data_IF_520963987801
#
_entry.id   IF_520963987801
#
_cell.length_a   1.000
_cell.length_b   1.000
_cell.length_c   1.000
_cell.angle_alpha   90.00
_cell.angle_beta   90.00
_cell.angle_gamma   90.00
#
_symmetry.space_group_name_H-M   'P 1'
#
loop_
_entity.id
_entity.type
_entity.pdbx_description
1 polymer ?
#
# COMPACT_ATOMS: atom_id res chain seq x y z
N UNK A 1 -26.30 -11.04 4.13
CA UNK A 1 -27.27 -10.61 3.18
C UNK A 1 -27.32 -9.05 4.51
N UNK A 2 -27.10 -7.70 3.66
CA UNK A 2 -27.68 -6.43 5.04
C UNK A 2 -29.01 -6.60 5.12
N UNK A 3 -29.02 -6.47 6.85
CA UNK A 3 -30.68 -5.97 7.22
C UNK A 3 -31.15 -4.94 6.40
N UNK A 4 -32.56 -5.30 5.62
CA UNK A 4 -33.32 -4.06 5.28
C UNK A 4 -34.06 -3.58 6.44
N UNK A 5 -33.79 -4.14 7.46
CA UNK A 5 -34.97 -3.65 8.75
C UNK A 5 -34.19 -2.33 9.40
N UNK A 6 -34.49 -1.02 9.32
CA UNK A 6 -34.09 0.22 9.83
C UNK A 6 -33.63 0.09 11.67
N UNK A 7 -34.60 -0.88 12.00
CA UNK A 7 -34.84 -0.76 13.37
C UNK A 7 -34.01 -1.54 14.06
N UNK A 8 -33.38 -3.07 13.23
CA UNK A 8 -32.71 -3.72 13.71
C UNK A 8 -31.36 -3.02 14.00
N UNK A 9 -30.71 -2.48 12.40
CA UNK A 9 -29.95 -1.53 11.93
C UNK A 9 -29.44 -0.41 13.17
N UNK A 10 -30.47 -0.06 13.63
CA UNK A 10 -30.22 1.31 14.76
C UNK A 10 -29.95 1.14 16.14
N UNK A 11 -30.53 -0.57 16.44
CA UNK A 11 -30.36 -1.25 17.96
C UNK A 11 -28.90 -1.58 17.76
N UNK A 12 -28.61 -2.37 16.43
CA UNK A 12 -27.07 -2.80 16.32
C UNK A 12 -25.83 -1.71 16.40
N UNK A 13 -26.28 -0.75 15.75
CA UNK A 13 -25.47 0.57 15.89
C UNK A 13 -25.26 0.91 17.25
N UNK A 14 -26.09 1.36 18.16
CA UNK A 14 -26.35 1.00 19.64
C UNK A 14 -25.59 0.36 20.41
N UNK A 15 -26.31 -1.12 20.39
CA UNK A 15 -25.63 -2.07 21.07
C UNK A 15 -24.21 -2.07 21.07
N UNK A 16 -23.18 -1.70 20.01
CA UNK A 16 -21.92 -1.83 19.55
C UNK A 16 -21.62 -0.67 19.64
N UNK A 17 -21.92 0.17 20.05
CA UNK A 17 -21.44 2.03 19.75
C UNK A 17 -20.85 2.11 19.09
N UNK A 18 -21.27 1.73 17.57
CA UNK A 18 -21.14 2.30 16.57
C UNK A 18 -21.07 4.03 15.79
N UNK A 19 -19.91 4.49 16.03
CA UNK A 19 -19.83 5.86 15.38
C UNK A 19 -20.43 6.24 13.79
N UNK A 20 -20.73 5.44 13.04
CA UNK A 20 -21.05 5.20 11.87
C UNK A 20 -22.60 5.59 11.70
N UNK A 21 -23.31 6.42 11.27
CA UNK A 21 -24.63 6.23 10.89
C UNK A 21 -25.47 5.39 10.15
N UNK A 22 -26.61 5.12 9.96
CA UNK A 22 -27.20 4.25 9.11
C UNK A 22 -27.06 5.70 7.67
N UNK A 23 -26.76 4.52 6.19
CA UNK A 23 -26.48 5.68 4.85
C UNK A 23 -25.09 6.78 4.92
N UNK A 24 -24.11 6.54 6.00
CA UNK A 24 -23.09 6.77 5.57
C UNK A 24 -22.17 5.94 4.75
N UNK A 25 -21.52 6.03 3.76
CA UNK A 25 -20.56 5.23 3.23
C UNK A 25 -19.25 4.56 4.16
N UNK A 26 -19.34 3.24 3.82
CA UNK A 26 -17.93 2.80 4.52
C UNK A 26 -18.63 1.49 5.29
N UNK A 27 -17.57 0.86 5.75
CA UNK A 27 -17.81 -0.73 6.46
C UNK A 27 -17.80 -0.74 8.05
N UNK A 28 -18.41 -1.11 8.68
CA UNK A 28 -17.97 -1.27 9.88
C UNK A 28 -17.66 -2.92 10.35
N UNK A 29 -16.58 -3.09 11.06
CA UNK A 29 -16.21 -4.47 11.41
C UNK A 29 -16.35 -4.39 13.26
N UNK A 30 -17.12 -5.36 13.69
CA UNK A 30 -17.55 -5.72 15.28
C UNK A 30 -16.79 -6.84 15.10
N UNK A 31 -15.46 -7.14 15.98
CA UNK A 31 -14.95 -8.77 16.61
C UNK A 31 -15.24 -8.28 17.95
N UNK A 32 -16.37 -9.41 18.37
CA UNK A 32 -16.57 -9.51 19.90
C UNK A 32 -15.35 -10.59 20.55
N UNK A 33 -15.57 -10.59 21.86
CA UNK A 33 -15.05 -11.29 22.12
C UNK A 33 -13.12 -11.70 21.52
N UNK A 34 -12.52 -10.78 21.26
CA UNK A 34 -11.32 -10.30 21.26
C UNK A 34 -9.92 -11.55 21.71
N UNK A 35 -9.11 -12.25 21.10
CA UNK A 35 -8.40 -13.05 22.11
C UNK A 35 -7.19 -11.77 22.55
N UNK A 36 -6.30 -12.18 23.63
CA UNK A 36 -5.73 -11.10 24.66
C UNK A 36 -4.74 -10.53 23.75
N UNK A 37 -3.99 -11.33 22.31
CA UNK A 37 -3.05 -10.63 21.63
C UNK A 37 -3.67 -9.46 20.09
N UNK A 38 -5.32 -9.56 20.69
CA UNK A 38 -6.13 -8.49 19.45
C UNK A 38 -6.75 -7.34 20.03
N UNK A 39 -5.16 -6.48 20.29
CA UNK A 39 -5.34 -4.74 21.50
C UNK A 39 -5.30 -3.81 20.16
N UNK A 40 -5.51 -2.94 20.34
CA UNK A 40 -6.15 -1.70 19.56
C UNK A 40 -4.52 -1.11 18.34
N UNK A 41 -3.32 -1.47 19.82
CA UNK A 41 -2.15 -1.21 18.84
C UNK A 41 -1.56 -2.00 18.06
N UNK A 42 -1.90 -3.65 18.30
CA UNK A 42 -1.39 -5.02 17.40
C UNK A 42 -2.35 -3.98 15.89
N UNK A 43 -3.60 -3.89 15.88
CA UNK A 43 -4.61 -3.75 14.52
C UNK A 43 -4.34 -2.58 14.03
N UNK A 44 -3.93 -1.36 14.78
CA UNK A 44 -3.13 -0.34 13.93
C UNK A 44 -2.47 -0.37 13.53
N UNK A 45 -1.13 -0.99 13.69
CA UNK A 45 0.31 -1.80 12.93
C UNK A 45 0.05 -2.60 11.94
N UNK A 46 -1.19 -3.28 12.19
CA UNK A 46 -1.94 -4.11 10.71
C UNK A 46 -2.37 -3.20 9.44
N UNK A 47 -3.01 -2.56 10.33
CA UNK A 47 -3.86 -1.49 9.28
C UNK A 47 -2.91 -1.12 8.65
N UNK A 48 -2.34 -0.13 8.92
CA UNK A 48 -0.86 0.74 8.53
C UNK A 48 0.09 -0.47 7.53
N UNK A 49 0.71 -1.79 8.18
CA UNK A 49 1.09 -2.08 7.14
C UNK A 49 0.90 -2.11 5.54
N UNK A 50 -0.95 -3.10 6.02
CA UNK A 50 -1.18 -3.88 4.88
C UNK A 50 -2.24 -3.12 3.97
N UNK A 51 -2.34 -1.46 4.18
CA UNK A 51 -3.15 -0.73 3.93
C UNK A 51 -2.24 0.74 3.26
N UNK A 52 -1.25 1.09 3.84
CA UNK A 52 -0.41 2.43 3.86
C UNK A 52 -0.85 3.23 2.34
N UNK A 53 -0.44 2.05 1.92
CA UNK A 53 -0.97 2.78 -0.07
C UNK A 53 -1.73 3.37 -0.25
N UNK A 54 -2.97 3.12 0.59
CA UNK A 54 -4.31 3.41 -0.09
C UNK A 54 -4.90 4.57 1.08
N UNK A 55 -4.11 4.54 1.93
CA UNK A 55 -4.61 5.30 3.32
C UNK A 55 -3.75 6.95 2.77
N UNK A 56 -2.44 6.61 2.37
CA UNK A 56 -1.51 8.06 1.93
C UNK A 56 -2.05 8.83 0.74
N UNK A 57 -2.64 7.40 -0.43
CA UNK A 57 -3.29 8.34 -1.60
C UNK A 57 -4.74 8.57 -1.01
N UNK A 58 -5.31 8.85 0.23
CA UNK A 58 -6.56 9.26 0.69
C UNK A 58 -7.97 8.04 0.27
N UNK A 59 -7.83 6.96 -0.45
CA UNK A 59 -8.52 6.33 -0.22
C UNK A 59 -9.36 5.62 0.38
N UNK A 60 -8.15 5.52 1.71
CA UNK A 60 -8.77 4.92 3.12
C UNK A 60 -8.76 5.52 4.04
N UNK A 61 -9.62 5.98 4.64
CA UNK A 61 -9.87 6.33 6.21
C UNK A 61 -10.21 5.40 7.39
N UNK A 62 -9.72 4.79 8.19
CA UNK A 62 -9.86 3.79 8.85
C UNK A 62 -10.08 4.34 10.33
N UNK A 63 -11.03 4.26 11.08
CA UNK A 63 -11.17 4.58 13.01
C UNK A 63 -11.15 3.34 13.18
N UNK A 64 -10.40 2.82 14.73
CA UNK A 64 -9.99 1.33 15.75
C UNK A 64 -10.71 1.73 16.59
N UNK A 65 -11.48 1.89 17.65
CA UNK A 65 -11.75 2.36 18.70
C UNK A 65 -12.18 0.87 19.49
N UNK A 66 -11.67 0.54 20.84
CA UNK A 66 -11.69 -0.41 21.68
C UNK A 66 -12.61 0.03 22.48
N UNK A 67 -13.34 -1.00 23.87
CA UNK A 67 -13.99 -1.09 24.34
C UNK A 67 -14.11 0.03 25.70
N UNK A 68 -13.08 0.26 25.76
CA UNK A 68 -12.26 1.49 27.12
C UNK A 68 -12.46 2.94 26.31
N UNK A 69 -12.99 2.77 24.86
CA UNK A 69 -13.37 4.41 24.41
C UNK A 69 -12.04 4.88 23.73
N UNK A 70 -11.11 4.47 23.58
CA UNK A 70 -9.64 4.68 23.34
C UNK A 70 -10.09 4.68 21.42
N UNK A 71 -10.14 5.81 20.52
CA UNK A 71 -10.43 5.77 19.25
C UNK A 71 -8.90 6.39 18.70
N UNK A 72 -8.36 5.76 17.42
CA UNK A 72 -7.48 6.17 16.76
C UNK A 72 -7.94 6.32 15.32
N UNK A 73 -7.66 7.65 14.54
CA UNK A 73 -7.74 7.48 13.25
C UNK A 73 -6.91 7.59 12.36
N UNK A 74 -7.05 6.46 11.26
CA UNK A 74 -5.82 6.23 11.13
C UNK A 74 -5.91 7.24 8.86
N UNK A 75 -5.34 7.78 8.73
CA UNK A 75 -6.01 8.54 7.50
C UNK A 75 -4.43 9.66 6.99
N UNK A 76 -4.58 9.97 5.32
CA UNK A 76 -3.43 10.29 5.16
C UNK A 76 -2.33 11.54 5.93
N UNK A 77 -2.82 12.44 7.02
CA UNK A 77 -2.68 13.21 7.74
C UNK A 77 -1.51 12.43 9.23
N UNK A 78 -2.27 11.32 9.44
CA UNK A 78 -1.69 10.66 10.70
C UNK A 78 -0.74 9.48 10.63
N UNK A 79 -1.29 9.11 8.93
CA UNK A 79 -0.22 7.71 9.26
C UNK A 79 1.11 8.09 9.39
N UNK A 80 1.98 8.78 8.94
CA UNK A 80 3.38 8.86 9.30
C UNK A 80 3.44 9.48 10.63
N UNK A 81 2.78 10.52 11.87
CA UNK A 81 3.19 10.03 13.14
C UNK A 81 3.04 8.96 13.76
N UNK A 82 1.64 7.99 13.41
CA UNK A 82 1.36 6.82 13.87
C UNK A 82 2.61 5.55 13.52
N UNK A 83 3.24 5.82 12.28
CA UNK A 83 4.17 4.70 11.93
C UNK A 83 5.07 5.09 13.18
N UNK A 84 6.06 6.50 13.63
CA UNK A 84 6.99 6.47 14.67
C UNK A 84 6.38 6.29 15.49
N UNK A 85 5.39 6.20 16.28
CA UNK A 85 4.46 6.16 17.50
C UNK A 85 4.36 4.68 17.90
N UNK A 86 4.35 4.31 17.04
CA UNK A 86 3.28 2.34 17.22
C UNK A 86 4.35 1.67 16.78
N UNK A 87 5.41 1.84 15.74
CA UNK A 87 6.17 0.98 15.21
C UNK A 87 8.07 1.51 15.69
N UNK A 88 8.91 0.50 16.47
CA UNK A 88 9.88 1.34 17.07
C UNK A 88 10.76 0.59 16.21
N UNK A 89 12.41 0.98 16.49
CA UNK A 89 13.02 0.81 15.04
C UNK A 89 13.83 -0.59 15.68
N UNK A 90 13.26 -1.72 16.70
CA UNK A 90 13.60 -2.48 16.78
C UNK A 90 12.51 -3.52 16.50
N UNK A 91 11.81 -3.97 15.11
CA UNK A 91 11.55 -5.39 14.50
C UNK A 91 12.63 -6.49 14.29
N UNK A 92 12.77 -7.45 15.50
CA UNK A 92 13.68 -8.55 15.72
C UNK A 92 12.75 -9.54 14.44
N UNK A 93 11.17 -9.41 14.80
CA UNK A 93 10.74 -10.48 13.69
C UNK A 93 10.37 -10.43 11.95
N UNK A 94 11.15 -11.04 11.57
CA UNK A 94 11.35 -11.27 9.45
C UNK A 94 9.66 -10.82 9.01
N UNK A 95 8.89 -10.71 9.87
CA UNK A 95 7.45 -9.88 9.61
C UNK A 95 7.14 -8.82 9.66
N UNK A 96 7.49 -7.89 10.51
CA UNK A 96 6.92 -6.74 10.42
C UNK A 96 8.00 -5.81 10.07
N UNK A 97 7.99 -4.87 9.66
CA UNK A 97 8.48 -3.84 8.88
C UNK A 97 8.68 -2.60 9.97
N UNK A 98 10.73 -2.73 10.03
CA UNK A 98 10.41 -1.48 10.58
C UNK A 98 9.83 -0.11 10.51
N UNK A 99 9.81 1.12 12.00
CA UNK A 99 9.15 2.70 11.27
C UNK A 99 9.95 3.01 10.19
N UNK A 100 11.31 2.50 10.00
CA UNK A 100 12.23 3.09 9.44
C UNK A 100 11.61 2.51 7.75
N UNK A 101 11.50 1.38 7.37
CA UNK A 101 11.29 0.97 6.15
C UNK A 101 9.96 1.16 6.02
N UNK A 102 8.90 1.48 6.73
CA UNK A 102 7.16 1.94 6.24
C UNK A 102 7.35 3.55 6.05
N UNK A 103 8.57 4.13 5.98
CA UNK A 103 9.16 5.47 6.37
C UNK A 103 9.35 5.74 4.48
N UNK A 104 10.30 4.91 4.38
CA UNK A 104 11.01 4.92 3.11
C UNK A 104 10.01 4.51 2.10
N UNK A 105 9.07 3.61 2.28
CA UNK A 105 8.15 3.28 1.34
C UNK A 105 7.24 4.42 1.45
N UNK A 106 6.62 5.21 2.38
CA UNK A 106 5.68 6.33 2.43
C UNK A 106 6.39 7.11 1.52
N UNK A 107 7.70 7.62 1.95
CA UNK A 107 8.28 8.97 0.72
C UNK A 107 8.60 7.90 -0.85
N UNK A 108 9.03 6.86 -1.08
CA UNK A 108 8.37 6.59 -2.25
C UNK A 108 7.41 6.75 -2.81
N UNK A 109 6.07 6.46 -1.97
CA UNK A 109 5.02 7.13 -2.85
C UNK A 109 4.77 7.77 -2.95
N UNK A 110 4.38 9.08 -1.54
CA UNK A 110 4.29 10.53 -2.10
C UNK A 110 5.52 11.24 -3.16
N UNK A 111 6.67 10.92 -3.58
CA UNK A 111 7.39 11.38 -4.21
C UNK A 111 6.65 10.68 -5.52
N UNK A 112 6.11 9.43 -6.15
CA UNK A 112 5.60 8.96 -7.16
C UNK A 112 4.11 9.93 -7.03
N UNK A 113 3.70 10.07 -6.38
CA UNK A 113 2.21 10.99 -6.20
C UNK A 113 2.91 12.37 -6.70
N UNK A 114 3.81 13.14 -6.47
CA UNK A 114 4.24 14.09 -6.71
C UNK A 114 5.35 14.41 -8.13
N UNK A 115 5.04 13.34 -8.85
CA UNK A 115 5.68 13.27 -9.77
C UNK A 115 7.45 13.81 -10.02
N UNK A 116 7.95 13.72 -8.45
CA UNK A 116 9.00 14.41 -8.33
C UNK A 116 10.11 12.54 -8.16
N UNK A 117 9.63 11.69 -9.06
CA UNK A 117 10.88 10.69 -9.36
C UNK A 117 11.68 10.95 -10.57
N UNK A 118 12.99 10.29 -10.82
CA UNK A 118 13.53 10.01 -11.85
C UNK A 118 12.78 9.17 -13.44
N UNK A 119 11.64 9.41 -14.14
CA UNK A 119 10.80 8.23 -14.91
C UNK A 119 11.28 7.84 -15.79
N UNK A 120 11.39 6.78 -16.22
CA UNK A 120 11.74 5.68 -17.04
C UNK A 120 10.69 5.04 -17.88
N UNK A 121 10.70 4.94 -19.45
CA UNK A 121 9.30 4.15 -19.51
C UNK A 121 10.30 2.87 -20.19
N UNK A 122 9.94 1.45 -19.91
CA UNK A 122 9.82 0.25 -20.76
C UNK A 122 9.55 -0.38 -21.55
N UNK A 123 9.33 -0.21 -22.82
CA UNK A 123 8.13 -0.71 -23.56
C UNK A 123 7.93 -1.82 -23.56
N UNK A 124 6.56 -2.02 -23.40
CA UNK A 124 6.11 -3.81 -23.62
C UNK A 124 6.83 -4.54 -24.45
N UNK A 125 7.61 -5.09 -24.31
CA UNK A 125 7.96 -6.79 -25.32
C UNK A 125 6.56 -7.10 -25.90
N UNK A 126 6.22 -7.07 -26.71
CA UNK A 126 5.21 -7.83 -27.66
C UNK A 126 5.42 -9.17 -27.92
N UNK A 127 6.76 -9.36 -27.93
CA UNK A 127 7.64 -11.18 -27.94
C UNK A 127 6.93 -12.17 -26.61
N UNK A 128 6.26 -13.30 -27.00
CA UNK A 128 6.31 -14.36 -26.78
C UNK A 128 6.32 -14.34 -25.08
N UNK A 129 5.62 -15.08 -24.55
CA UNK A 129 5.25 -15.08 -23.04
C UNK A 129 6.92 -15.37 -22.32
N UNK A 130 7.68 -16.29 -23.20
CA UNK A 130 8.96 -16.64 -22.42
C UNK A 130 10.08 -16.06 -23.27
N UNK A 131 10.14 -14.83 -23.44
CA UNK A 131 11.13 -14.19 -24.50
C UNK A 131 11.05 -13.09 -23.58
N UNK A 132 12.33 -13.50 -22.43
CA UNK A 132 12.77 -12.42 -21.92
C UNK A 132 14.03 -11.59 -22.68
N UNK A 133 13.65 -10.58 -23.33
CA UNK A 133 14.81 -9.95 -24.06
C UNK A 133 15.41 -9.13 -23.20
N UNK A 134 16.61 -9.09 -23.29
CA UNK A 134 17.40 -7.95 -21.98
C UNK A 134 17.00 -6.79 -22.07
N UNK A 135 16.48 -5.58 -21.54
CA UNK A 135 15.97 -4.39 -21.25
C UNK A 135 17.58 -3.89 -21.73
N UNK A 136 17.30 -3.35 -22.70
CA UNK A 136 18.97 -2.48 -23.08
C UNK A 136 18.58 -1.29 -22.84
N UNK A 137 19.19 -0.11 -22.13
CA UNK A 137 19.34 1.60 -22.23
C UNK A 137 20.27 1.74 -22.89
N UNK A 138 20.21 3.05 -23.71
CA UNK A 138 21.40 3.63 -23.76
C UNK A 138 22.68 3.42 -23.18
N UNK A 139 23.60 3.73 -23.51
CA UNK A 139 25.07 3.83 -22.56
C UNK A 139 24.54 5.71 -21.70
N UNK A 140 24.14 6.62 -22.19
CA UNK A 140 24.03 7.66 -21.43
C UNK A 140 23.00 7.33 -20.44
N UNK A 141 21.46 6.99 -20.86
CA UNK A 141 20.39 6.63 -19.89
C UNK A 141 20.94 5.79 -18.78
N UNK A 142 21.87 4.39 -19.74
CA UNK A 142 22.57 3.99 -18.12
C UNK A 142 23.54 4.64 -17.12
N UNK A 143 23.60 5.67 -17.70
CA UNK A 143 24.42 6.62 -16.62
C UNK A 143 23.77 7.55 -16.12
N UNK A 144 23.02 8.17 -16.25
CA UNK A 144 22.35 8.84 -16.03
C UNK A 144 21.09 8.15 -14.69
N UNK A 145 20.61 7.19 -15.00
CA UNK A 145 20.06 5.81 -14.01
C UNK A 145 20.70 5.91 -12.97
N UNK A 146 22.17 5.12 -13.22
CA UNK A 146 23.12 4.69 -12.23
C UNK A 146 23.61 6.12 -11.09
N UNK A 147 23.71 7.22 -11.95
CA UNK A 147 24.07 8.46 -10.73
C UNK A 147 22.71 8.91 -10.02
N UNK A 148 21.64 8.75 -10.61
CA UNK A 148 20.41 9.15 -10.05
C UNK A 148 20.05 7.58 -8.65
N UNK A 149 20.42 6.92 -8.78
CA UNK A 149 20.47 5.52 -8.12
C UNK A 149 21.45 6.05 -7.01
N UNK A 150 22.36 6.14 -7.23
CA UNK A 150 23.99 6.36 -6.50
C UNK A 150 23.33 7.30 -5.52
N UNK A 151 22.73 8.65 -6.22
CA UNK A 151 22.71 9.59 -5.44
C UNK A 151 21.35 9.83 -4.76
N UNK A 152 20.85 8.48 -4.46
CA UNK A 152 19.88 7.98 -3.61
C UNK A 152 18.42 9.26 -4.02
N UNK A 153 18.11 8.79 -5.33
CA UNK A 153 16.96 9.57 -5.98
C UNK A 153 15.89 8.64 -6.03
N UNK A 154 15.14 8.41 -6.07
CA UNK A 154 13.91 7.30 -6.49
C UNK A 154 13.44 7.86 -7.94
N UNK A 155 13.95 6.10 -8.28
CA UNK A 155 13.65 5.62 -9.98
C UNK A 155 12.26 5.07 -10.67
N UNK A 156 11.66 5.70 -10.95
CA UNK A 156 10.41 4.99 -11.73
C UNK A 156 10.35 4.55 -12.96
N UNK A 157 10.25 2.81 -13.00
CA UNK A 157 10.11 2.64 -14.24
C UNK A 157 8.58 1.94 -14.52
N UNK A 158 8.20 2.47 -15.49
CA UNK A 158 6.95 2.30 -16.52
C UNK A 158 7.06 1.26 -17.30
N UNK A 159 6.53 -0.22 -16.63
CA UNK A 159 6.50 -1.33 -17.46
C UNK A 159 5.19 -1.37 -18.10
N UNK A 160 5.83 -1.48 -19.36
CA UNK A 160 4.33 -2.13 -20.11
C UNK A 160 4.36 -3.37 -20.73
N UNK A 161 3.05 -4.24 -20.17
CA UNK A 161 3.33 -6.12 -20.78
C UNK A 161 2.12 -6.08 -21.58
N UNK A 162 2.62 -6.99 -22.11
CA UNK A 162 1.08 -7.68 -23.28
C UNK A 162 0.16 -8.41 -22.36
N UNK A 163 -1.11 -8.13 -22.18
CA UNK A 163 -2.02 -9.21 -21.72
C UNK A 163 -1.92 -10.65 -22.38
N UNK A 164 -1.71 -11.43 -21.78
CA UNK A 164 -1.75 -12.62 -22.38
C UNK A 164 -3.67 -12.85 -23.29
N UNK A 165 -3.78 -13.26 -24.29
CA UNK A 165 -4.85 -13.93 -24.37
C UNK A 165 -5.75 -14.72 -24.01
N UNK A 166 -4.96 -15.83 -23.70
CA UNK A 166 -5.33 -16.71 -22.84
C UNK A 166 -6.51 -16.29 -21.67
N UNK A 167 -5.88 -15.06 -20.98
CA UNK A 167 -6.75 -14.07 -19.76
C UNK A 167 -8.07 -13.84 -20.07
N UNK A 168 -7.99 -12.82 -21.28
CA UNK A 168 -9.14 -12.82 -21.78
C UNK A 168 -9.50 -12.61 -22.99
N UNK A 169 -10.15 -13.93 -23.57
CA UNK A 169 -10.20 -13.63 -25.10
C UNK A 169 -11.46 -13.13 -25.77
N UNK A 170 -12.28 -12.22 -25.16
CA UNK A 170 -12.78 -11.14 -25.31
C UNK A 170 -12.40 -9.54 -25.55
N UNK A 171 -11.34 -9.42 -25.30
CA UNK A 171 -10.38 -8.24 -24.81
C UNK A 171 -9.45 -8.31 -26.26
N UNK A 172 -9.59 -7.49 -27.03
CA UNK A 172 -8.28 -6.65 -27.75
C UNK A 172 -7.36 -6.52 -27.18
N UNK A 173 -6.35 -7.15 -28.23
CA UNK A 173 -4.55 -6.93 -27.47
C UNK A 173 -5.08 -5.67 -26.38
N UNK A 174 -4.95 -6.07 -25.30
CA UNK A 174 -4.76 -4.89 -24.39
C UNK A 174 -3.37 -4.99 -23.68
N UNK A 175 -2.62 -4.03 -23.22
CA UNK A 175 -1.08 -3.58 -22.79
C UNK A 175 -1.79 -3.20 -21.59
N UNK A 176 -1.23 -3.74 -20.64
CA UNK A 176 -1.19 -3.42 -18.94
C UNK A 176 0.15 -2.77 -18.93
N UNK A 177 0.16 -1.97 -17.40
CA UNK A 177 0.77 -1.37 -17.32
C UNK A 177 1.53 -1.24 -15.71
N UNK A 178 2.29 -1.66 -15.30
CA UNK A 178 2.74 -1.52 -13.80
C UNK A 178 4.01 -0.63 -13.54
N UNK A 179 4.14 -0.24 -12.61
CA UNK A 179 4.77 1.03 -12.02
C UNK A 179 6.38 0.09 -10.93
N UNK A 180 7.19 0.76 -10.82
CA UNK A 180 8.45 -0.05 -10.35
C UNK A 180 8.86 1.33 -9.74
N UNK A 181 9.27 1.22 -8.23
CA UNK A 181 9.43 2.23 -7.89
C UNK A 181 11.32 2.12 -6.93
N UNK A 182 12.39 2.09 -7.19
CA UNK A 182 13.32 1.75 -6.84
C UNK A 182 14.48 2.88 -5.91
N UNK A 183 14.86 2.46 -5.16
CA UNK A 183 15.66 3.49 -4.03
C UNK A 183 16.85 2.88 -3.71
N UNK A 184 17.93 3.28 -3.50
CA UNK A 184 19.27 2.67 -2.35
C UNK A 184 18.74 3.27 -1.22
N UNK A 185 18.81 2.28 -0.18
CA UNK A 185 19.13 2.84 0.82
C UNK A 185 20.48 2.34 1.33
N UNK A 186 21.09 3.15 1.91
CA UNK A 186 22.27 2.26 2.68
C UNK A 186 22.83 1.33 3.65
N UNK A 187 21.84 0.91 4.64
CA UNK A 187 21.42 0.55 5.94
C UNK A 187 20.64 -0.48 5.88
N UNK A 188 19.69 -0.92 4.35
CA UNK A 188 18.79 -1.73 4.51
C UNK A 188 19.10 -3.11 3.70
N UNK A 189 19.08 -4.08 3.80
CA UNK A 189 18.60 -4.66 3.27
C UNK A 189 18.02 -5.04 1.93
N UNK A 190 18.25 -5.49 0.75
CA UNK A 190 17.24 -5.30 -0.27
C UNK A 190 15.85 -6.03 0.39
N UNK A 191 15.10 -4.90 -0.45
CA UNK A 191 13.49 -5.30 0.03
C UNK A 191 12.45 -5.21 -0.95
N UNK A 192 12.29 -6.26 -0.99
CA UNK A 192 10.85 -6.07 -2.73
C UNK A 192 9.38 -5.83 -2.05
N UNK A 193 8.95 -5.05 -2.55
CA UNK A 193 7.34 -4.60 -2.18
C UNK A 193 6.25 -5.22 -3.28
N UNK A 194 5.30 -5.82 -3.08
CA UNK A 194 4.68 -6.07 -4.26
C UNK A 194 2.93 -5.00 -3.40
N UNK A 195 2.58 -4.11 -4.17
CA UNK A 195 1.54 -3.66 -4.38
C UNK A 195 0.23 -3.91 -4.87
N UNK A 196 -1.43 -4.19 -4.71
CA UNK A 196 -2.37 -4.54 -6.01
C UNK A 196 -3.02 -3.77 -5.25
N UNK A 197 -4.02 -2.00 -6.15
CA UNK A 197 -4.89 -2.02 -5.58
C UNK A 197 -4.86 -0.92 -4.53
N UNK A 198 -3.72 -0.91 -3.87
CA UNK A 198 -3.03 0.10 -3.72
C UNK A 198 -3.11 -1.09 -1.59
N UNK A 199 -3.44 -2.14 -1.77
CA UNK A 199 -3.02 -3.04 -0.85
C UNK A 199 -1.58 -3.83 -0.57
N UNK A 200 -1.24 -4.17 0.34
CA UNK A 200 0.48 -5.24 0.08
C UNK A 200 -0.12 -6.30 0.01
N UNK A 201 0.70 -7.22 -0.68
CA UNK A 201 0.44 -8.67 -1.26
C UNK A 201 1.81 -9.04 -0.75
#
# INVERSE_FOLDING_TARGET
IPSADAVAQAQFIKDWKLTRQIGELGTSIVVPFCRENMNLKNLVQSIIRDYFISILGGQLVCKVSDDNGNNIEINKNTIVSLIEEEFGEENISRRVRSATELNILCGMFVAHEAGSTVKVAIPGNTAKVNDWSEITFSPEESERLRQAFNNGQIIELSVETAVPEMLNPHLEKSTDAFTVLLKKVMEMRGSTVFCREGILI
#
